data_IF_414520039751
#
_entry.id   IF_414520039751
#
_cell.length_a   1.000
_cell.length_b   1.000
_cell.length_c   1.000
_cell.angle_alpha   90.00
_cell.angle_beta   90.00
_cell.angle_gamma   90.00
#
_symmetry.space_group_name_H-M   'P 1'
#
loop_
_entity.id
_entity.type
_entity.pdbx_description
1 polymer ?
#
# COMPACT_ATOMS: atom_id res chain seq x y z
N UNK A 1 66.33 23.13 37.85
CA UNK A 1 64.99 22.85 38.01
C UNK A 1 64.61 22.71 36.36
N UNK A 2 64.29 21.94 35.80
CA UNK A 2 64.06 21.33 34.76
C UNK A 2 62.60 20.53 33.93
N UNK A 3 61.57 21.60 33.40
CA UNK A 3 60.29 21.87 33.28
C UNK A 3 60.26 20.36 32.34
N UNK A 4 59.82 19.52 31.74
CA UNK A 4 59.70 18.54 30.89
C UNK A 4 58.05 19.06 30.41
N UNK A 5 58.38 19.04 29.04
CA UNK A 5 56.58 18.99 28.37
C UNK A 5 57.03 17.72 27.38
N UNK A 6 55.39 17.21 27.94
CA UNK A 6 54.85 16.32 27.68
C UNK A 6 54.09 16.80 26.78
N UNK A 7 54.17 15.91 25.16
CA UNK A 7 53.08 16.38 24.37
C UNK A 7 52.40 14.92 24.14
N UNK A 8 51.33 15.33 24.34
CA UNK A 8 49.97 14.45 24.40
C UNK A 8 49.52 14.23 23.02
N UNK A 9 50.25 13.29 21.86
CA UNK A 9 49.53 13.29 20.78
C UNK A 9 47.89 12.62 20.81
N UNK A 10 46.89 13.16 20.51
CA UNK A 10 45.86 12.57 20.42
C UNK A 10 45.71 12.14 19.02
N UNK A 11 45.13 10.64 19.04
CA UNK A 11 45.13 10.13 18.37
C UNK A 11 43.45 9.97 17.89
N UNK A 12 42.74 10.85 17.00
CA UNK A 12 41.33 10.64 16.47
C UNK A 12 41.39 9.69 15.66
N UNK A 13 41.12 8.67 16.07
CA UNK A 13 40.57 7.49 15.54
C UNK A 13 39.38 7.61 14.89
N UNK A 14 38.98 7.93 13.18
CA UNK A 14 37.97 8.32 12.38
C UNK A 14 36.86 7.22 12.59
N UNK A 15 36.11 7.16 13.51
CA UNK A 15 35.06 6.38 13.90
C UNK A 15 34.42 6.61 12.94
N UNK A 16 34.47 5.80 11.29
CA UNK A 16 33.28 5.64 10.33
C UNK A 16 31.77 5.01 10.66
N UNK A 17 31.48 6.12 11.13
CA UNK A 17 29.72 5.77 11.33
C UNK A 17 29.33 5.30 10.27
N UNK A 18 29.14 4.40 9.48
CA UNK A 18 28.34 3.61 8.43
C UNK A 18 26.74 3.74 8.98
N UNK A 19 26.04 4.82 9.18
CA UNK A 19 25.18 4.80 9.51
C UNK A 19 23.74 3.85 8.34
N UNK A 20 24.40 2.60 9.40
CA UNK A 20 23.31 1.03 8.39
C UNK A 20 22.09 1.24 9.00
N UNK A 21 21.10 1.46 7.61
CA UNK A 21 19.97 1.84 8.04
C UNK A 21 19.25 1.01 8.57
N UNK A 22 17.94 0.75 9.72
CA UNK A 22 17.94 -0.42 10.67
C UNK A 22 15.93 0.40 10.14
N UNK A 23 15.41 -0.59 9.92
CA UNK A 23 13.78 -0.49 9.85
C UNK A 23 13.33 -1.10 10.76
N UNK A 24 12.20 0.11 11.65
CA UNK A 24 11.37 -0.21 12.90
C UNK A 24 10.51 -0.50 12.29
N UNK A 25 9.50 -0.79 12.99
CA UNK A 25 8.10 -0.23 13.08
C UNK A 25 7.99 1.30 12.67
N UNK A 26 7.19 1.44 11.85
CA UNK A 26 6.31 0.95 11.39
C UNK A 26 6.68 0.19 9.76
N UNK A 27 7.95 0.48 9.61
CA UNK A 27 7.69 -0.10 7.80
C UNK A 27 8.36 -1.25 7.87
N UNK A 28 8.79 -1.77 9.23
CA UNK A 28 9.43 -3.69 9.10
C UNK A 28 8.23 -4.04 8.60
N UNK A 29 7.97 -5.30 7.76
CA UNK A 29 7.35 -6.27 7.22
C UNK A 29 7.40 -6.90 5.76
N UNK A 30 6.58 -7.68 5.64
CA UNK A 30 5.98 -8.09 4.17
C UNK A 30 4.90 -7.23 3.48
N UNK A 31 5.28 -6.78 2.80
CA UNK A 31 3.97 -6.27 2.07
C UNK A 31 3.68 -7.17 0.31
N UNK A 32 2.33 -6.78 0.27
CA UNK A 32 1.93 -6.89 -1.18
C UNK A 32 1.02 -5.09 -2.23
N UNK A 33 1.45 -5.38 -2.91
CA UNK A 33 1.02 -4.51 -4.04
C UNK A 33 0.54 -4.83 -4.95
N UNK A 34 -0.29 -4.05 -5.81
CA UNK A 34 -0.43 -4.15 -7.03
C UNK A 34 0.29 -3.07 -8.46
N UNK A 35 1.55 -3.28 -8.92
CA UNK A 35 2.04 -1.95 -9.28
C UNK A 35 2.28 -1.80 -10.79
N UNK A 36 1.80 -0.82 -11.77
CA UNK A 36 2.03 -0.72 -13.29
C UNK A 36 1.16 -2.44 -14.09
N UNK A 37 0.05 -2.88 -13.08
CA UNK A 37 -0.61 -4.48 -13.69
C UNK A 37 0.95 -5.84 -13.92
N UNK A 38 1.56 -5.38 -12.37
CA UNK A 38 2.08 -6.64 -12.11
C UNK A 38 2.27 -6.97 -10.12
N UNK A 39 1.99 -8.11 -10.00
CA UNK A 39 1.74 -8.26 -8.69
C UNK A 39 3.28 -7.99 -7.44
N UNK A 40 3.41 -7.74 -6.61
CA UNK A 40 4.35 -7.56 -6.55
C UNK A 40 4.59 -7.49 -4.91
N UNK A 41 5.32 -8.41 -4.54
CA UNK A 41 5.74 -8.52 -2.55
C UNK A 41 6.58 -7.68 -2.21
N UNK A 42 6.93 -6.67 -1.75
CA UNK A 42 8.25 -6.14 -1.00
C UNK A 42 8.34 -6.27 0.53
N UNK A 43 9.76 -6.70 0.79
CA UNK A 43 10.15 -7.14 2.10
C UNK A 43 10.79 -6.30 2.53
N UNK A 44 10.38 -5.43 3.51
CA UNK A 44 11.58 -4.60 4.85
C UNK A 44 12.13 -5.19 5.76
N UNK A 45 13.43 -5.72 5.90
CA UNK A 45 14.23 -6.20 6.78
C UNK A 45 14.85 -5.58 7.72
N UNK A 46 14.71 -5.64 8.98
CA UNK A 46 15.29 -5.27 10.11
C UNK A 46 16.86 -4.53 9.72
N UNK A 47 17.33 -4.79 9.22
CA UNK A 47 18.89 -4.77 8.63
C UNK A 47 19.47 -4.20 7.36
N UNK A 48 18.23 -3.64 7.31
CA UNK A 48 17.99 -2.56 5.96
C UNK A 48 18.12 -3.22 4.63
N UNK A 49 18.25 -4.61 4.93
CA UNK A 49 17.88 -5.49 3.56
C UNK A 49 16.19 -5.00 2.96
N UNK A 50 15.84 -4.75 1.59
CA UNK A 50 14.96 -4.64 0.72
C UNK A 50 14.81 -5.74 -0.29
N UNK A 51 13.67 -6.64 -0.26
CA UNK A 51 13.29 -7.52 -1.75
C UNK A 51 12.48 -7.38 -1.98
N UNK A 52 12.10 -7.41 -3.72
CA UNK A 52 11.07 -6.70 -3.78
C UNK A 52 10.98 -7.96 -5.27
N UNK A 53 10.11 -8.74 -5.01
CA UNK A 53 9.18 -9.51 -6.22
C UNK A 53 8.44 -9.23 -7.41
N UNK A 54 8.47 -9.27 -8.25
CA UNK A 54 7.64 -9.10 -9.20
C UNK A 54 6.76 -10.19 -10.42
N UNK A 55 5.65 -10.91 -10.24
CA UNK A 55 5.06 -11.53 -10.84
C UNK A 55 3.83 -10.86 -11.63
N UNK A 56 4.11 -11.90 -12.66
CA UNK A 56 3.11 -11.59 -13.83
C UNK A 56 1.88 -12.23 -13.93
N UNK A 57 1.07 -11.80 -14.42
CA UNK A 57 -0.32 -12.95 -14.56
C UNK A 57 -0.36 -13.19 -16.20
N UNK A 58 -0.29 -14.94 -16.37
CA UNK A 58 -0.23 -15.01 -17.35
C UNK A 58 -1.54 -15.87 -17.08
N UNK A 59 -2.67 -14.94 -18.61
CA UNK A 59 -4.18 -15.64 -18.54
C UNK A 59 -3.54 -16.65 -19.30
N UNK A 60 -4.29 -17.65 -18.91
CA UNK A 60 -5.05 -18.90 -19.24
C UNK A 60 -6.17 -19.06 -20.33
N UNK A 61 -6.06 -19.06 -21.65
CA UNK A 61 -7.02 -18.62 -22.71
C UNK A 61 -8.69 -19.01 -21.78
N UNK A 62 -9.40 -18.44 -21.14
CA UNK A 62 -10.60 -18.15 -20.53
C UNK A 62 -10.88 -17.68 -19.15
N UNK A 63 -12.09 -17.39 -18.85
CA UNK A 63 -12.41 -16.72 -17.39
C UNK A 63 -12.72 -17.75 -16.49
N UNK A 64 -12.07 -19.09 -16.51
CA UNK A 64 -12.13 -19.82 -15.67
C UNK A 64 -10.40 -20.61 -15.44
N UNK A 65 -9.60 -19.91 -16.00
CA UNK A 65 -8.40 -20.61 -16.68
C UNK A 65 -7.72 -20.47 -15.19
N UNK A 66 -6.81 -21.28 -14.43
CA UNK A 66 -5.92 -21.20 -13.54
C UNK A 66 -4.77 -20.40 -13.78
N UNK A 67 -5.22 -18.80 -13.12
CA UNK A 67 -4.25 -17.92 -13.02
C UNK A 67 -2.58 -18.30 -12.81
N UNK A 68 -1.67 -18.52 -13.95
CA UNK A 68 -0.33 -18.81 -13.32
C UNK A 68 0.17 -17.41 -13.32
N UNK A 69 1.12 -17.44 -11.77
CA UNK A 69 1.66 -16.02 -11.60
C UNK A 69 3.13 -16.39 -11.76
N UNK A 70 3.63 -15.99 -12.85
CA UNK A 70 5.20 -16.04 -13.49
C UNK A 70 5.66 -15.08 -12.45
N UNK A 71 7.25 -15.47 -12.00
CA UNK A 71 8.09 -15.00 -11.47
C UNK A 71 8.89 -13.82 -12.58
N UNK A 72 8.64 -12.62 -13.04
CA UNK A 72 8.70 -11.70 -14.28
C UNK A 72 10.15 -11.05 -13.44
N UNK A 73 10.08 -10.23 -12.41
CA UNK A 73 11.40 -10.16 -11.99
C UNK A 73 11.77 -10.28 -10.31
N UNK A 74 13.27 -10.50 -9.47
CA UNK A 74 13.58 -10.22 -8.60
C UNK A 74 14.48 -9.18 -8.33
N UNK A 75 14.13 -7.93 -7.47
CA UNK A 75 15.40 -6.66 -7.10
C UNK A 75 15.87 -7.28 -5.66
N UNK A 76 16.93 -7.15 -5.63
CA UNK A 76 17.55 -7.39 -4.21
C UNK A 76 18.37 -5.85 -4.15
N UNK A 77 17.80 -5.39 -3.17
CA UNK A 77 18.62 -3.93 -2.70
C UNK A 77 18.47 -4.09 -1.58
N UNK A 78 19.12 -2.94 -0.84
CA UNK A 78 19.54 -2.35 0.37
C UNK A 78 19.27 -0.79 0.65
N UNK A 79 18.58 -0.24 1.65
CA UNK A 79 18.45 0.61 2.29
C UNK A 79 19.96 1.43 2.36
N UNK A 80 20.43 2.46 1.66
CA UNK A 80 21.84 3.55 1.74
C UNK A 80 21.28 4.55 2.63
N UNK A 81 20.45 4.85 2.36
CA UNK A 81 19.98 6.21 3.70
C UNK A 81 18.30 6.25 4.04
N UNK A 82 18.34 6.28 5.11
CA UNK A 82 16.56 5.95 5.61
C UNK A 82 16.83 7.80 6.49
N UNK A 83 15.63 8.56 5.99
CA UNK A 83 15.20 9.68 7.03
C UNK A 83 13.81 9.75 7.07
N UNK A 84 13.47 10.84 8.05
CA UNK A 84 11.96 11.21 8.29
C UNK A 84 11.80 12.38 8.22
N UNK A 85 10.76 12.88 7.73
CA UNK A 85 10.39 14.10 7.41
C UNK A 85 9.22 14.59 7.51
N UNK A 86 9.34 15.64 8.24
CA UNK A 86 8.04 16.31 7.82
C UNK A 86 6.95 16.44 6.92
N UNK A 87 5.75 16.43 7.13
CA UNK A 87 4.77 16.66 5.52
C UNK A 87 4.98 18.24 5.56
N UNK A 88 4.60 18.79 4.21
CA UNK A 88 3.65 20.39 4.13
C UNK A 88 2.34 19.95 5.25
N UNK A 89 2.02 21.17 5.75
CA UNK A 89 0.34 21.41 6.39
C UNK A 89 -0.63 20.95 5.79
N UNK A 90 -0.28 20.44 4.47
CA UNK A 90 -1.95 20.29 3.55
C UNK A 90 -1.52 18.59 3.50
N UNK A 91 -0.82 17.91 3.54
CA UNK A 91 -0.88 16.60 4.00
C UNK A 91 -1.30 15.87 4.53
N UNK A 92 -2.42 14.48 4.65
CA UNK A 92 -3.28 13.74 5.61
C UNK A 92 -2.33 13.25 6.72
N UNK A 93 -1.13 13.00 6.38
CA UNK A 93 0.16 12.09 7.48
C UNK A 93 0.97 13.74 7.54
N UNK A 94 1.21 13.47 8.61
CA UNK A 94 2.28 14.96 9.33
C UNK A 94 4.01 14.31 8.71
N UNK A 95 3.93 13.23 8.90
CA UNK A 95 5.17 12.38 8.67
C UNK A 95 5.42 11.78 7.53
N UNK A 96 6.44 11.85 6.39
CA UNK A 96 6.61 10.55 5.72
C UNK A 96 8.61 10.31 6.17
N UNK A 97 8.62 8.67 5.49
CA UNK A 97 9.98 8.45 5.42
C UNK A 97 10.47 8.95 4.18
N UNK A 98 11.73 9.45 4.27
CA UNK A 98 12.51 9.39 2.46
C UNK A 98 13.75 8.06 2.92
N UNK A 99 13.62 7.19 1.98
CA UNK A 99 14.52 6.30 2.07
C UNK A 99 14.95 5.65 0.46
N UNK A 100 16.58 5.66 0.54
CA UNK A 100 17.25 5.71 -0.85
C UNK A 100 17.49 4.35 -0.94
N UNK A 101 17.15 3.40 -1.91
CA UNK A 101 17.02 2.13 -2.18
C UNK A 101 18.09 2.34 -3.12
N UNK A 102 18.80 1.08 -3.31
CA UNK A 102 20.00 0.72 -4.25
C UNK A 102 19.92 -1.14 -4.88
N UNK A 103 19.29 -1.06 -5.72
CA UNK A 103 19.03 -2.26 -6.31
C UNK A 103 20.77 -2.98 -6.56
N UNK A 104 20.86 -3.87 -6.16
CA UNK A 104 21.66 -4.69 -6.73
C UNK A 104 21.82 -5.21 -7.84
N UNK A 105 21.03 -5.74 -8.50
CA UNK A 105 20.72 -6.53 -9.71
C UNK A 105 20.80 -5.53 -11.04
N UNK A 106 20.22 -4.01 -10.67
CA UNK A 106 20.12 -2.94 -11.54
C UNK A 106 21.79 -2.02 -11.49
N UNK A 107 22.42 -2.39 -10.41
CA UNK A 107 23.16 -1.31 -10.12
C UNK A 107 22.59 0.19 -9.87
N UNK A 108 21.86 0.39 -9.53
CA UNK A 108 21.25 1.94 -9.79
C UNK A 108 20.14 2.37 -8.32
N UNK A 109 19.83 3.16 -8.19
CA UNK A 109 19.23 4.24 -7.21
C UNK A 109 18.07 4.30 -7.04
N UNK A 110 17.13 4.25 -6.17
CA UNK A 110 15.44 5.28 -6.22
C UNK A 110 15.49 5.48 -5.23
N UNK A 111 14.69 6.40 -5.00
CA UNK A 111 13.94 7.42 -4.00
C UNK A 111 12.71 6.23 -3.79
N UNK A 112 12.30 6.42 -2.65
CA UNK A 112 11.25 5.91 -1.82
C UNK A 112 11.04 7.19 -1.01
N UNK A 113 9.24 7.81 -0.98
CA UNK A 113 8.75 8.53 -0.25
C UNK A 113 7.75 7.56 0.47
N UNK A 114 7.86 7.06 1.35
CA UNK A 114 7.04 6.12 2.60
C UNK A 114 6.01 6.72 3.31
N UNK A 115 4.82 6.86 3.53
CA UNK A 115 3.62 7.59 3.92
C UNK A 115 3.17 6.17 4.66
N UNK A 116 3.28 5.79 5.90
CA UNK A 116 2.70 5.10 7.07
C UNK A 116 0.91 5.26 7.15
N UNK A 117 0.35 5.22 6.63
CA UNK A 117 -1.34 5.67 6.83
C UNK A 117 -2.31 4.76 7.88
N UNK A 118 -1.93 3.50 7.81
CA UNK A 118 -2.18 3.08 9.52
C UNK A 118 -1.47 1.75 9.71
N UNK A 119 -1.59 0.48 10.67
CA UNK A 119 -0.34 -0.19 11.02
C UNK A 119 -0.52 -0.96 9.54
N UNK A 120 -1.72 -1.79 9.11
CA UNK A 120 -1.40 -2.13 7.78
C UNK A 120 -0.83 -1.97 6.32
N UNK A 121 -0.84 -0.36 6.22
CA UNK A 121 -1.58 0.25 5.18
C UNK A 121 -0.13 1.16 5.00
N UNK A 122 1.04 0.93 3.99
CA UNK A 122 1.94 2.04 3.65
C UNK A 122 1.35 2.31 2.18
N UNK A 123 1.55 3.54 2.01
CA UNK A 123 1.72 4.29 0.62
C UNK A 123 2.91 4.60 0.43
N UNK A 124 3.23 4.37 -0.80
CA UNK A 124 4.56 4.95 -1.15
C UNK A 124 4.77 5.43 -2.67
N UNK A 125 5.55 6.42 -3.39
CA UNK A 125 6.09 7.26 -3.95
C UNK A 125 7.48 6.64 -4.60
N UNK A 126 7.87 6.79 -5.52
CA UNK A 126 9.12 6.60 -6.40
C UNK A 126 9.65 7.26 -7.25
N UNK A 127 11.12 7.43 -7.29
CA UNK A 127 11.61 8.07 -8.48
C UNK A 127 11.94 7.11 -10.03
N UNK A 128 12.44 7.15 -10.38
CA UNK A 128 13.47 6.23 -11.40
C UNK A 128 14.47 5.86 -10.98
N UNK A 129 14.83 4.81 -11.43
CA UNK A 129 15.94 3.88 -11.41
C UNK A 129 17.22 4.46 -12.05
N UNK A 130 18.13 5.48 -11.15
CA UNK A 130 19.00 6.23 -11.84
C UNK A 130 20.73 5.56 -11.40
N UNK A 131 21.84 6.15 -12.36
CA UNK A 131 22.59 5.25 -12.02
C UNK A 131 23.81 6.90 -10.97
N UNK A 132 23.98 6.74 -9.82
CA UNK A 132 24.46 7.68 -9.52
C UNK A 132 26.05 7.49 -10.04
N UNK A 133 26.78 8.21 -10.26
CA UNK A 133 27.73 8.47 -10.60
C UNK A 133 28.52 9.74 -10.02
N UNK A 134 29.57 9.10 -9.19
CA UNK A 134 30.02 10.71 -8.44
C UNK A 134 31.51 11.33 -8.53
N UNK A 135 31.80 12.35 -9.02
CA UNK A 135 32.35 13.72 -8.80
C UNK A 135 33.29 14.43 -9.30
N UNK A 136 33.08 13.92 -10.76
CA UNK A 136 34.35 14.68 -11.48
C UNK A 136 32.97 16.10 -12.15
N UNK A 137 31.79 16.07 -12.74
CA UNK A 137 30.98 16.66 -13.64
C UNK A 137 30.16 16.45 -13.01
N UNK A 138 29.67 18.01 -12.13
CA UNK A 138 27.92 18.22 -12.36
C UNK A 138 26.74 17.92 -12.16
N UNK A 139 27.01 16.24 -11.00
CA UNK A 139 25.80 15.51 -10.93
C UNK A 139 24.53 15.41 -9.71
N UNK A 140 23.93 15.13 -9.63
CA UNK A 140 22.85 15.26 -8.66
C UNK A 140 23.30 14.63 -7.36
N UNK A 141 23.08 14.86 -6.23
CA UNK A 141 23.86 14.26 -5.06
C UNK A 141 23.02 13.52 -5.00
N UNK A 142 23.33 12.33 -3.87
CA UNK A 142 22.57 11.32 -3.61
C UNK A 142 20.92 11.51 -2.54
N UNK A 143 21.49 12.65 -1.57
CA UNK A 143 20.24 13.13 -1.37
C UNK A 143 19.25 14.14 -1.87
N UNK A 144 19.52 14.36 -3.24
CA UNK A 144 18.52 15.75 -4.49
C UNK A 144 17.42 14.53 -4.98
N UNK A 145 17.86 12.57 -5.22
CA UNK A 145 16.86 11.82 -5.70
C UNK A 145 15.74 11.71 -5.42
N UNK A 146 15.56 12.27 -4.08
CA UNK A 146 13.78 12.26 -3.49
C UNK A 146 13.29 13.60 -4.58
N UNK A 147 14.50 14.51 -4.62
CA UNK A 147 13.49 15.53 -5.58
C UNK A 147 13.33 15.44 -6.72
N UNK A 148 13.17 14.58 -7.23
CA UNK A 148 12.97 13.75 -8.71
C UNK A 148 11.51 13.55 -8.36
N UNK A 149 11.31 12.63 -7.51
CA UNK A 149 10.01 12.59 -7.12
C UNK A 149 8.80 13.38 -7.75
N UNK A 150 7.78 13.07 -8.88
CA UNK A 150 6.97 13.95 -8.97
C UNK A 150 5.57 13.93 -8.24
N UNK A 151 5.52 15.24 -7.74
CA UNK A 151 4.87 15.31 -6.28
C UNK A 151 3.55 15.53 -6.91
N UNK A 152 2.83 14.86 -8.21
CA UNK A 152 1.89 14.59 -8.95
C UNK A 152 1.27 13.44 -9.07
N UNK A 153 2.70 12.10 -8.27
CA UNK A 153 2.57 11.21 -9.19
C UNK A 153 1.46 10.38 -8.54
N UNK A 154 0.44 8.80 -9.06
CA UNK A 154 -0.05 8.38 -7.72
C UNK A 154 0.92 7.73 -7.46
N UNK A 155 -0.12 7.47 -5.66
CA UNK A 155 0.48 6.62 -5.06
C UNK A 155 0.13 5.12 -4.98
N UNK A 156 1.10 4.14 -4.86
CA UNK A 156 1.72 2.36 -4.77
C UNK A 156 0.96 2.21 -3.36
N UNK A 157 -0.06 1.73 -2.89
CA UNK A 157 -0.56 0.81 -2.04
C UNK A 157 -0.13 -0.32 -1.56
N UNK A 158 0.79 -0.43 -0.33
CA UNK A 158 1.46 -1.54 0.23
C UNK A 158 0.45 -2.11 1.28
N UNK A 159 -0.03 -3.45 1.17
CA UNK A 159 -0.92 -4.02 1.89
C UNK A 159 -0.11 -5.12 3.16
N UNK A 160 -0.01 -5.16 4.10
CA UNK A 160 1.11 -5.52 5.17
C UNK A 160 0.22 -7.16 5.19
N UNK A 161 1.34 -8.38 4.59
CA UNK A 161 0.62 -9.72 4.53
C UNK A 161 0.15 -10.28 5.55
N UNK A 162 0.77 -9.99 7.04
CA UNK A 162 0.77 -10.64 8.67
C UNK A 162 -0.58 -9.50 9.22
N UNK A 163 -1.29 -8.66 8.41
CA UNK A 163 -2.53 -7.87 9.00
C UNK A 163 -2.97 -8.55 9.96
N UNK A 164 -3.53 -7.25 10.75
CA UNK A 164 -4.63 -7.26 11.87
C UNK A 164 -5.66 -6.37 12.08
N UNK A 165 -6.33 -7.24 12.22
CA UNK A 165 -8.03 -6.30 12.15
C UNK A 165 -7.79 -5.21 12.96
N UNK A 166 -8.66 -4.11 12.00
CA UNK A 166 -9.15 -2.71 12.34
C UNK A 166 -10.59 -2.44 12.49
N UNK A 167 -10.73 -1.34 13.09
CA UNK A 167 -11.95 -0.61 13.61
C UNK A 167 -12.42 0.05 12.03
N UNK A 168 -13.51 -0.09 10.70
CA UNK A 168 -14.05 0.95 10.27
C UNK A 168 -15.43 1.37 10.55
N UNK A 169 -15.80 1.49 11.78
CA UNK A 169 -17.14 2.69 12.30
C UNK A 169 -17.27 3.63 11.56
N UNK A 170 -15.69 4.51 11.24
CA UNK A 170 -15.44 5.56 10.83
C UNK A 170 -16.33 5.71 9.58
N UNK A 171 -16.46 4.62 8.31
CA UNK A 171 -16.21 4.44 7.11
C UNK A 171 -17.71 3.47 6.89
N UNK A 172 -18.03 2.62 6.98
CA UNK A 172 -18.67 1.54 7.03
C UNK A 172 -19.15 0.96 8.10
N UNK A 173 -20.41 1.22 8.40
CA UNK A 173 -21.00 1.08 9.96
C UNK A 173 -22.62 0.61 9.91
N UNK A 174 -23.67 -0.10 9.93
CA UNK A 174 -24.28 -0.17 9.48
C UNK A 174 -24.66 -1.64 8.99
N UNK A 175 -26.20 -1.60 8.06
CA UNK A 175 -27.06 -2.01 7.21
C UNK A 175 -27.36 -1.56 6.00
N UNK A 176 -26.87 -2.00 5.10
CA UNK A 176 -27.03 -1.05 3.60
C UNK A 176 -27.55 -2.11 2.44
N UNK A 177 -28.90 -1.82 2.05
CA UNK A 177 -29.17 -2.72 0.65
C UNK A 177 -28.11 -1.44 -0.76
N UNK A 178 -27.72 -1.85 -1.38
CA UNK A 178 -26.91 -1.39 -2.15
C UNK A 178 -27.23 -1.81 -4.10
N UNK A 179 -26.98 -1.31 -5.08
CA UNK A 179 -27.09 -1.44 -6.76
C UNK A 179 -25.91 -1.10 -6.66
N UNK A 180 -24.96 -2.28 -7.32
CA UNK A 180 -24.10 -2.32 -8.24
C UNK A 180 -23.62 -2.20 -9.54
N UNK A 181 -22.40 -1.17 -10.26
CA UNK A 181 -22.39 -2.09 -11.59
C UNK A 181 -20.68 -2.18 -11.65
N UNK A 182 -19.96 -3.10 -12.68
CA UNK A 182 -19.35 -3.49 -13.09
C UNK A 182 -19.07 -3.07 -14.00
N UNK A 183 -17.75 -1.82 -14.10
CA UNK A 183 -17.57 -1.34 -15.24
C UNK A 183 -16.85 -1.79 -16.48
N UNK A 184 -15.68 -2.86 -15.92
CA UNK A 184 -15.23 -4.06 -16.93
C UNK A 184 -16.07 -5.08 -17.27
N UNK A 185 -17.23 -5.17 -17.29
CA UNK A 185 -18.09 -6.46 -17.47
C UNK A 185 -19.09 -5.81 -18.02
N UNK A 186 -19.34 -4.51 -18.35
CA UNK A 186 -20.46 -3.94 -19.53
C UNK A 186 -21.46 -2.33 -19.26
N UNK A 187 -22.18 -2.39 -19.15
CA UNK A 187 -22.69 -1.21 -19.00
C UNK A 187 -24.14 -1.67 -17.94
N UNK A 188 -23.99 -1.08 -17.35
CA UNK A 188 -25.59 -1.49 -16.45
C UNK A 188 -25.41 -1.18 -14.72
N UNK A 189 -26.67 -0.98 -14.00
CA UNK A 189 -26.48 -1.09 -12.60
C UNK A 189 -27.46 -2.13 -12.27
N UNK A 190 -27.21 -3.36 -11.64
CA UNK A 190 -27.51 -4.22 -11.44
C UNK A 190 -28.28 -4.01 -10.21
N UNK A 191 -29.67 -3.51 -9.72
CA UNK A 191 -30.65 -3.59 -9.37
C UNK A 191 -31.33 -4.92 -8.42
N UNK A 192 -30.62 -5.80 -7.52
CA UNK A 192 -31.22 -7.05 -6.91
C UNK A 192 -31.22 -6.40 -4.90
N UNK A 193 -32.47 -6.94 -4.70
CA UNK A 193 -32.94 -6.60 -3.56
C UNK A 193 -32.08 -7.81 -2.28
N UNK A 194 -31.56 -8.89 -2.58
CA UNK A 194 -30.72 -9.36 -1.78
C UNK A 194 -29.11 -8.71 -1.88
N UNK A 195 -29.11 -7.77 -2.52
CA UNK A 195 -27.52 -7.34 -2.78
C UNK A 195 -27.80 -6.44 -1.12
N UNK A 196 -27.08 -6.79 -0.84
CA UNK A 196 -26.97 -5.77 0.68
C UNK A 196 -24.86 -6.37 1.58
N UNK A 197 -24.91 -4.93 2.14
CA UNK A 197 -23.68 -4.99 3.11
C UNK A 197 -23.79 -4.93 4.57
N UNK A 198 -23.78 -5.87 5.34
CA UNK A 198 -23.79 -6.08 6.89
C UNK A 198 -22.94 -5.32 7.68
N UNK A 199 -22.68 -4.83 8.64
CA UNK A 199 -21.47 -4.17 8.84
C UNK A 199 -21.66 -3.83 10.44
N UNK A 200 -22.87 -4.43 11.20
CA UNK A 200 -23.00 -4.02 12.61
C UNK A 200 -22.34 -5.33 13.32
N UNK A 201 -22.39 -5.25 14.55
CA UNK A 201 -22.03 -6.23 15.36
C UNK A 201 -22.95 -6.97 15.59
N UNK A 202 -22.51 -8.14 15.72
CA UNK A 202 -23.66 -9.58 15.99
C UNK A 202 -24.19 -9.14 17.33
N UNK A 203 -25.33 -9.52 17.74
CA UNK A 203 -25.54 -9.40 19.37
C UNK A 203 -25.24 -10.73 20.00
N UNK A 204 -24.17 -9.62 21.29
CA UNK A 204 -23.65 -11.23 22.12
C UNK A 204 -22.30 -10.80 22.00
N UNK A 205 -21.71 -10.23 21.03
CA UNK A 205 -20.66 -10.11 21.08
C UNK A 205 -19.66 -8.98 21.58
N UNK A 206 -18.72 -9.03 22.51
CA UNK A 206 -17.60 -8.25 23.46
C UNK A 206 -17.89 -6.98 22.97
N UNK A 207 -17.60 -6.01 23.38
CA UNK A 207 -17.68 -4.59 22.59
C UNK A 207 -16.54 -4.02 22.17
N UNK A 208 -15.65 -5.35 22.06
CA UNK A 208 -14.12 -4.60 21.98
C UNK A 208 -13.38 -5.14 20.44
N UNK A 209 -14.35 -5.79 19.55
CA UNK A 209 -14.12 -6.44 18.50
C UNK A 209 -15.22 -5.71 16.78
N UNK A 210 -15.85 -4.66 17.96
CA UNK A 210 -17.46 -4.10 17.13
C UNK A 210 -16.76 -3.53 15.83
N UNK A 211 -17.21 -3.51 14.87
CA UNK A 211 -16.99 -3.10 13.19
C UNK A 211 -15.44 -3.51 12.60
N UNK A 212 -15.04 -4.37 12.89
CA UNK A 212 -13.87 -4.79 12.20
C UNK A 212 -13.72 -5.91 10.57
N UNK A 213 -14.61 -6.66 10.81
CA UNK A 213 -15.50 -7.44 9.78
C UNK A 213 -17.24 -6.90 9.32
N UNK A 214 -17.37 -7.24 8.06
CA UNK A 214 -18.08 -6.91 7.76
C UNK A 214 -19.34 -8.08 6.49
N UNK A 215 -20.24 -7.88 5.96
CA UNK A 215 -20.20 -9.06 4.81
C UNK A 215 -20.59 -8.01 3.83
N UNK A 216 -20.68 -8.19 2.66
CA UNK A 216 -20.85 -7.85 1.05
C UNK A 216 -21.65 -8.91 0.74
N UNK A 217 -22.97 -9.23 0.87
CA UNK A 217 -23.91 -9.88 -0.24
C UNK A 217 -24.08 -9.17 -1.65
N UNK A 218 -23.52 -9.79 -2.49
CA UNK A 218 -24.11 -9.50 -4.16
C UNK A 218 -25.04 -10.38 -4.70
N UNK A 219 -26.17 -9.76 -4.96
CA UNK A 219 -27.09 -10.43 -6.06
C UNK A 219 -26.91 -10.53 -7.58
N UNK A 220 -26.74 -11.37 -8.17
CA UNK A 220 -26.87 -11.48 -9.71
C UNK A 220 -28.14 -11.26 -9.89
N UNK A 221 -28.09 -10.25 -11.40
CA UNK A 221 -28.93 -9.69 -12.38
C UNK A 221 -29.04 -10.07 -13.53
N UNK A 222 -30.52 -11.07 -13.94
CA UNK A 222 -30.60 -11.72 -15.23
C UNK A 222 -30.55 -11.27 -16.53
N UNK A 223 -30.71 -9.75 -16.56
CA UNK A 223 -30.29 -8.77 -17.64
C UNK A 223 -29.28 -7.98 -18.04
N UNK A 224 -28.13 -8.58 -16.59
CA UNK A 224 -26.60 -8.19 -16.63
C UNK A 224 -25.81 -8.84 -16.34
N UNK A 225 -24.64 -9.35 -17.44
CA UNK A 225 -24.01 -10.62 -17.69
C UNK A 225 -22.68 -10.93 -16.44
N UNK A 226 -22.83 -8.68 -16.41
CA UNK A 226 -21.14 -8.55 -15.46
C UNK A 226 -21.98 -9.07 -14.11
N UNK A 227 -23.31 -8.99 -13.53
CA UNK A 227 -24.00 -9.41 -11.96
C UNK A 227 -23.60 -10.77 -11.56
N UNK A 228 -23.34 -10.79 -10.65
CA UNK A 228 -22.83 -11.90 -9.87
C UNK A 228 -22.93 -12.23 -8.93
N UNK A 229 -23.13 -13.98 -8.50
CA UNK A 229 -24.26 -14.18 -6.90
C UNK A 229 -22.46 -14.27 -5.77
N UNK A 230 -22.38 -13.41 -5.02
CA UNK A 230 -21.43 -13.60 -4.45
C UNK A 230 -21.25 -12.90 -2.76
N UNK A 231 -20.66 -13.56 -1.79
CA UNK A 231 -20.82 -13.08 -0.54
C UNK A 231 -19.42 -13.26 -0.06
N UNK A 232 -18.38 -12.29 -0.15
CA UNK A 232 -17.44 -12.12 0.42
C UNK A 232 -17.65 -11.71 2.21
N UNK A 233 -16.55 -12.23 2.79
CA UNK A 233 -16.55 -11.49 4.36
C UNK A 233 -15.18 -10.70 3.97
N UNK A 234 -15.52 -9.44 4.15
CA UNK A 234 -14.08 -8.05 4.51
C UNK A 234 -13.64 -8.47 5.93
N UNK A 235 -12.58 -7.87 5.83
CA UNK A 235 -11.72 -7.37 6.91
C UNK A 235 -11.35 -6.12 7.08
N UNK A 236 -11.79 -5.19 7.67
CA UNK A 236 -10.62 -4.12 7.64
C UNK A 236 -9.34 -4.34 8.22
N UNK A 237 -8.75 -3.05 6.92
CA UNK A 237 -7.25 -2.89 7.39
C UNK A 237 -6.81 -1.25 8.08
N UNK A 238 -7.98 -0.96 8.14
CA UNK A 238 -7.93 1.19 8.56
C UNK A 238 -8.25 1.77 7.23
N UNK A 239 -8.51 2.84 7.88
CA UNK A 239 -8.98 3.94 7.03
C UNK A 239 -8.06 4.81 6.98
N UNK A 240 -7.93 6.10 6.16
CA UNK A 240 -7.41 6.96 5.92
C UNK A 240 -7.98 8.57 5.17
N UNK A 241 -7.76 9.43 4.94
CA UNK A 241 -8.37 10.74 4.20
C UNK A 241 -7.13 10.82 2.98
N UNK A 242 -8.26 11.40 2.25
CA UNK A 242 -7.03 11.91 0.81
C UNK A 242 -7.22 13.35 1.06
N UNK A 243 -6.52 14.32 0.14
CA UNK A 243 -6.19 15.43 0.23
C UNK A 243 -7.80 15.99 -0.05
N UNK A 244 -9.19 15.82 -0.32
CA UNK A 244 -10.47 16.22 -0.97
C UNK A 244 -10.86 16.17 0.27
N UNK A 245 -10.73 14.94 1.41
CA UNK A 245 -11.83 14.97 2.19
C UNK A 245 -12.07 13.50 2.21
N UNK A 246 -12.28 12.64 0.81
CA UNK A 246 -12.91 11.44 0.71
C UNK A 246 -11.80 10.14 1.54
N UNK A 247 -12.34 9.54 2.39
CA UNK A 247 -12.05 8.13 2.87
C UNK A 247 -11.86 7.13 1.87
N UNK A 248 -10.61 6.79 1.91
CA UNK A 248 -10.00 5.28 1.91
C UNK A 248 -9.94 4.37 2.77
N UNK A 249 -10.70 3.34 2.46
CA UNK A 249 -10.81 2.54 3.64
C UNK A 249 -10.02 0.98 2.72
N UNK A 250 -9.16 0.37 3.30
CA UNK A 250 -8.83 -0.92 2.90
C UNK A 250 -9.23 -2.41 3.70
N UNK A 251 -9.34 -3.15 2.57
CA UNK A 251 -10.15 -4.57 3.08
C UNK A 251 -9.54 -5.46 2.91
N UNK A 252 -9.25 -6.66 3.73
CA UNK A 252 -8.89 -7.84 2.90
C UNK A 252 -10.29 -8.76 3.04
N UNK A 253 -10.49 -9.72 2.15
CA UNK A 253 -11.41 -10.62 1.86
C UNK A 253 -10.90 -12.18 2.64
N UNK A 254 -11.70 -12.49 3.64
CA UNK A 254 -10.96 -13.42 4.39
C UNK A 254 -11.42 -14.52 3.90
N UNK A 255 -12.42 -14.85 2.73
CA UNK A 255 -12.81 -15.99 2.40
C UNK A 255 -11.88 -16.54 1.14
N UNK A 256 -10.55 -15.67 0.89
CA UNK A 256 -9.68 -15.79 -0.31
C UNK A 256 -8.30 -16.58 0.80
N UNK A 257 -8.26 -17.78 0.28
CA UNK A 257 -7.22 -18.18 0.53
C UNK A 257 -5.49 -17.56 0.71
N UNK A 258 -4.58 -17.71 1.73
CA UNK A 258 -3.79 -17.23 1.67
C UNK A 258 -2.22 -17.13 0.74
N UNK A 259 -2.85 -17.91 -0.55
CA UNK A 259 -2.32 -17.28 -1.59
C UNK A 259 -2.43 -16.81 -2.61
N UNK A 260 -3.66 -15.98 -2.71
CA UNK A 260 -4.54 -15.42 -3.91
C UNK A 260 -4.13 -14.31 -2.95
N UNK A 261 -3.11 -13.59 -3.69
CA UNK A 261 -3.05 -11.87 -2.30
C UNK A 261 -3.73 -11.14 -3.37
N UNK A 262 -4.14 -11.40 -4.93
CA UNK A 262 -4.56 -10.85 -5.51
C UNK A 262 -6.05 -10.58 -5.66
N UNK A 263 -6.91 -11.30 -5.44
CA UNK A 263 -8.09 -11.49 -4.91
C UNK A 263 -8.73 -11.31 -3.75
N UNK A 264 -7.48 -10.92 -2.13
CA UNK A 264 -7.91 -10.87 -1.10
C UNK A 264 -7.48 -9.40 -0.96
N UNK A 265 -7.21 -8.60 -1.27
CA UNK A 265 -6.11 -6.91 -0.94
C UNK A 265 -7.49 -6.11 -1.85
N UNK A 266 -8.23 -5.06 -1.05
CA UNK A 266 -8.83 -4.19 -2.27
C UNK A 266 -9.11 -3.07 -1.41
N UNK A 267 -9.33 -1.66 -2.14
CA UNK A 267 -9.63 -0.12 -1.25
C UNK A 267 -11.32 -0.24 -1.58
N UNK A 268 -11.86 0.87 -0.90
CA UNK A 268 -12.85 1.36 -1.05
C UNK A 268 -12.79 2.88 -0.51
N UNK A 269 -13.41 3.67 -1.27
CA UNK A 269 -13.82 5.42 -1.55
C UNK A 269 -14.65 5.67 -0.99
N UNK A 270 -15.00 6.47 -0.59
CA UNK A 270 -16.51 7.40 0.28
C UNK A 270 -16.00 8.57 0.64
N UNK A 271 -16.90 9.12 0.58
CA UNK A 271 -17.29 10.89 0.77
C UNK A 271 -17.55 10.71 2.45
N UNK A 272 -16.70 11.21 3.30
CA UNK A 272 -16.73 11.83 4.57
C UNK A 272 -18.73 12.07 5.08
N UNK A 273 -18.58 13.33 4.01
CA UNK A 273 -20.18 13.78 4.00
C UNK A 273 -21.30 13.10 3.76
N UNK A 274 -20.94 12.14 2.95
CA UNK A 274 -22.09 11.78 2.29
C UNK A 274 -22.07 10.24 1.91
N UNK A 275 -21.77 8.90 2.57
CA UNK A 275 -21.28 7.80 2.63
C UNK A 275 -22.18 6.98 1.85
N UNK A 276 -23.26 7.72 0.87
CA UNK A 276 -23.85 6.74 0.17
C UNK A 276 -23.78 5.90 -0.97
N UNK A 277 -22.62 6.33 -1.44
CA UNK A 277 -21.85 5.91 -2.85
C UNK A 277 -20.38 5.28 -2.09
N UNK A 278 -19.91 4.07 -3.10
CA UNK A 278 -19.00 3.76 -2.53
C UNK A 278 -18.14 3.06 -4.03
N UNK A 279 -17.09 3.67 -4.09
CA UNK A 279 -16.18 2.99 -5.29
C UNK A 279 -15.25 1.53 -4.57
N UNK A 280 -15.18 0.31 -5.54
CA UNK A 280 -14.12 -0.67 -4.78
C UNK A 280 -13.59 -0.78 -6.19
N UNK A 281 -11.96 -0.86 -5.49
CA UNK A 281 -11.25 -1.50 -6.40
C UNK A 281 -11.09 -3.02 -6.96
N UNK A 282 -10.77 -2.71 -8.31
CA UNK A 282 -10.42 -4.24 -8.66
C UNK A 282 -9.36 -5.07 -8.17
N UNK A 283 -8.36 -4.42 -7.97
CA UNK A 283 -7.02 -4.57 -7.27
C UNK A 283 -6.96 -4.06 -6.03
N UNK A 284 -5.24 -4.68 -5.40
CA UNK A 284 -5.01 -4.04 -4.40
C UNK A 284 -4.31 -2.48 -4.60
N UNK A 285 -4.92 -1.73 -5.49
CA UNK A 285 -4.72 -0.46 -6.17
C UNK A 285 -5.58 0.60 -5.84
N UNK A 286 -5.52 1.56 -4.50
CA UNK A 286 -6.23 2.67 -4.27
C UNK A 286 -6.27 3.75 -5.21
N UNK A 287 -5.17 3.93 -6.01
CA UNK A 287 -5.31 5.02 -6.61
C UNK A 287 -6.08 5.16 -7.68
N UNK A 288 -6.39 4.26 -8.30
CA UNK A 288 -6.89 3.66 -9.43
C UNK A 288 -9.16 4.55 -8.73
N UNK A 289 -9.39 4.61 -7.69
CA UNK A 289 -10.12 5.10 -7.32
C UNK A 289 -10.12 6.99 -7.15
N UNK A 290 -10.93 7.17 -8.21
CA UNK A 290 -10.93 8.84 -8.28
C UNK A 290 -12.21 9.52 -8.06
N UNK A 291 -12.73 8.93 -7.73
CA UNK A 291 -14.41 9.42 -6.80
C UNK A 291 -15.26 8.09 -6.20
N UNK A 292 -15.82 8.40 -4.84
CA UNK A 292 -16.75 7.62 -4.66
C UNK A 292 -18.07 7.14 -5.81
N UNK A 293 -17.89 7.59 -6.95
CA UNK A 293 -19.61 7.72 -8.11
C UNK A 293 -18.49 7.07 -9.04
N UNK A 294 -17.11 7.42 -9.25
CA UNK A 294 -16.72 6.64 -10.63
C UNK A 294 -15.18 5.87 -9.71
N UNK A 295 -15.74 4.46 -9.91
CA UNK A 295 -14.88 3.67 -9.44
C UNK A 295 -14.00 3.30 -11.01
N UNK A 296 -13.23 2.28 -10.50
CA UNK A 296 -12.01 2.34 -11.36
C UNK A 296 -12.54 1.59 -12.91
#
# INVERSE_FOLDING_TARGET
MAIKLFSIIFFIETVNCQFQCKFDRPILGEYYSYENGLETHTSFKKNGNIDRLFYRRESGRGATANIITVLDNHALGECVYLNWKENPFRHVSKHHYQLIYRDKTKSCYQCFEIYNRTHNILQIRKSECDEVTSISTNQMNIQDLCLTINEEAEFDTLFLKTYSAEECRATIYGTYHFTYEFREGGIGICDNSISRLVSCPDPGTPFDAVNERFWMTYGYCRNLVSSIDAQPLYQCLGHWFNEKGDIFTAIANERVGSERWYDKFRCMLTRQDQPQWFAKSLFAECARLYSPTDGP
#
